data_IF_914252343886
#
_entry.id   IF_914252343886
#
_cell.length_a   1.000
_cell.length_b   1.000
_cell.length_c   1.000
_cell.angle_alpha   90.00
_cell.angle_beta   90.00
_cell.angle_gamma   90.00
#
_symmetry.space_group_name_H-M   'P 1'
#
loop_
_entity.id
_entity.type
_entity.pdbx_description
1 polymer ?
#
# COMPACT_ATOMS: atom_id res chain seq x y z
N UNK A 1 -4.60 24.24 1.48
CA UNK A 1 -4.39 23.08 -0.07
C UNK A 1 -4.75 22.04 -0.23
N UNK A 2 -5.14 21.63 -1.22
CA UNK A 2 -5.58 20.27 -1.62
C UNK A 2 -4.59 19.62 -1.87
N UNK A 3 -4.23 18.04 -0.92
CA UNK A 3 -3.29 17.56 -1.99
C UNK A 3 -3.61 16.47 -3.02
N UNK A 4 -5.13 16.59 -3.40
CA UNK A 4 -5.63 15.89 -4.35
C UNK A 4 -6.63 16.12 -4.94
N UNK A 5 -6.51 16.59 -6.71
CA UNK A 5 -7.85 16.69 -6.60
C UNK A 5 -8.78 15.35 -7.87
N UNK A 6 -9.80 15.57 -7.41
CA UNK A 6 -10.82 14.48 -7.99
C UNK A 6 -11.75 14.85 -8.74
N UNK A 7 -11.88 14.00 -9.65
CA UNK A 7 -13.32 14.44 -10.57
C UNK A 7 -14.04 12.59 -10.64
N UNK A 8 -15.23 13.17 -10.83
CA UNK A 8 -16.06 11.65 -11.02
C UNK A 8 -16.26 11.43 -12.17
N UNK A 9 -16.10 10.97 -13.23
CA UNK A 9 -16.22 10.71 -14.38
C UNK A 9 -17.64 9.83 -14.93
N UNK A 10 -18.27 9.54 -14.43
CA UNK A 10 -19.51 8.63 -14.44
C UNK A 10 -18.88 7.24 -14.73
N UNK A 11 -20.11 6.13 -14.96
CA UNK A 11 -19.71 5.11 -14.94
C UNK A 11 -19.02 3.90 -13.93
N UNK A 12 -18.61 4.67 -12.84
CA UNK A 12 -18.38 4.72 -11.45
C UNK A 12 -16.73 4.40 -11.57
N UNK A 13 -16.11 5.65 -11.94
CA UNK A 13 -14.64 5.39 -12.50
C UNK A 13 -14.36 7.33 -11.97
N UNK A 14 -13.64 7.44 -11.26
CA UNK A 14 -12.50 8.37 -11.03
C UNK A 14 -11.37 9.02 -11.38
N UNK A 15 -10.96 10.07 -11.98
CA UNK A 15 -9.58 10.75 -12.32
C UNK A 15 -9.18 11.11 -11.02
N UNK A 16 -8.05 11.29 -10.37
CA UNK A 16 -7.32 11.46 -9.05
C UNK A 16 -5.79 12.21 -9.73
N UNK A 17 -5.79 13.77 -9.81
CA UNK A 17 -4.21 14.09 -9.74
C UNK A 17 -3.78 14.76 -8.20
N UNK A 18 -2.11 14.05 -8.33
CA UNK A 18 -1.62 14.68 -7.28
C UNK A 18 -1.10 16.09 -7.46
N UNK A 19 -1.62 17.19 -6.87
CA UNK A 19 -1.24 18.69 -6.87
C UNK A 19 0.24 18.93 -6.77
N UNK A 20 1.09 18.32 -6.44
CA UNK A 20 2.34 18.51 -6.09
C UNK A 20 3.21 17.80 -7.36
N UNK A 21 3.00 16.76 -8.10
CA UNK A 21 3.59 15.99 -9.00
C UNK A 21 2.81 15.96 -10.44
N UNK A 22 1.60 16.29 -10.34
CA UNK A 22 1.00 16.39 -11.57
C UNK A 22 0.34 14.46 -11.67
N UNK A 23 0.83 13.80 -11.15
CA UNK A 23 0.35 12.40 -11.47
C UNK A 23 -0.96 11.80 -11.72
N UNK A 24 -1.54 11.42 -12.48
CA UNK A 24 -2.68 11.13 -12.32
C UNK A 24 -3.50 9.60 -12.39
N UNK A 25 -4.18 9.34 -11.69
CA UNK A 25 -4.25 7.87 -11.43
C UNK A 25 -5.87 7.63 -11.70
N UNK A 26 -6.51 6.20 -12.35
CA UNK A 26 -7.81 5.91 -12.07
C UNK A 26 -8.60 5.04 -11.34
N UNK A 27 -9.51 5.27 -10.52
CA UNK A 27 -10.38 4.21 -9.80
C UNK A 27 -11.20 3.62 -10.17
N UNK A 28 -11.95 2.50 -10.24
CA UNK A 28 -13.01 1.59 -11.18
C UNK A 28 -13.28 0.75 -9.37
N UNK A 29 -15.04 0.89 -9.66
CA UNK A 29 -15.50 0.34 -8.46
C UNK A 29 -15.19 -1.44 -9.62
N UNK A 30 -15.25 -2.27 -8.06
CA UNK A 30 -14.67 -3.54 -8.98
C UNK A 30 -15.36 -4.40 -9.46
N UNK A 31 -15.04 -5.00 -10.03
CA UNK A 31 -16.32 -6.49 -10.75
C UNK A 31 -17.34 -6.81 -9.95
N UNK A 32 -17.17 -7.19 -8.58
CA UNK A 32 -17.58 -8.09 -7.79
C UNK A 32 -18.67 -6.63 -7.02
N UNK A 33 -18.95 -5.60 -7.34
CA UNK A 33 -19.56 -4.33 -6.92
C UNK A 33 -19.70 -3.35 -8.36
N UNK A 34 -20.20 -3.87 -9.18
CA UNK A 34 -20.87 -3.15 -10.08
C UNK A 34 -20.21 -2.61 -11.47
N UNK A 35 -18.45 -2.62 -11.07
CA UNK A 35 -17.74 -1.70 -11.75
C UNK A 35 -17.07 -2.58 -12.81
N UNK A 36 -15.98 -1.72 -13.52
CA UNK A 36 -15.54 -2.43 -14.89
C UNK A 36 -14.05 -2.69 -14.40
N UNK A 37 -13.61 -2.83 -13.19
CA UNK A 37 -12.35 -3.48 -12.65
C UNK A 37 -11.11 -3.03 -13.77
N UNK A 38 -11.38 -1.92 -14.33
CA UNK A 38 -10.42 -1.86 -15.30
C UNK A 38 -9.27 -1.22 -14.74
N UNK A 39 -8.85 -0.74 -13.64
CA UNK A 39 -7.77 -0.46 -12.74
C UNK A 39 -8.62 -0.11 -10.87
N UNK A 40 -7.15 0.21 -10.35
CA UNK A 40 -7.73 0.19 -8.53
C UNK A 40 -9.29 0.39 -8.24
N UNK A 41 -9.65 -0.32 -7.18
CA UNK A 41 -10.84 -0.16 -6.63
C UNK A 41 -10.52 0.84 -5.50
N UNK A 42 -11.27 1.87 -4.68
CA UNK A 42 -10.73 2.18 -3.52
C UNK A 42 -10.19 1.60 -2.63
N UNK A 43 -10.64 0.72 -2.50
CA UNK A 43 -10.18 -0.55 -1.61
C UNK A 43 -9.31 -1.11 -1.74
N UNK A 44 -9.17 -1.22 -2.96
CA UNK A 44 -7.79 -2.08 -3.63
C UNK A 44 -6.37 -0.56 -3.19
N UNK A 45 -6.11 0.66 -3.71
CA UNK A 45 -6.13 1.71 -3.19
C UNK A 45 -5.46 1.51 -1.63
N UNK A 46 -6.68 1.50 -1.06
CA UNK A 46 -6.51 1.45 0.66
C UNK A 46 -5.27 -0.08 0.70
N UNK A 47 -6.18 -0.80 0.43
CA UNK A 47 -4.45 -2.36 0.83
C UNK A 47 -3.43 -1.90 0.16
N UNK A 48 -2.97 -1.57 -1.00
CA UNK A 48 -1.88 -1.20 -1.68
C UNK A 48 -0.63 -0.14 -0.61
N UNK A 49 -1.85 0.79 -0.26
CA UNK A 49 -0.93 1.69 0.75
C UNK A 49 -0.14 0.82 1.95
N UNK A 50 -0.45 -0.20 2.35
CA UNK A 50 -0.20 -0.71 2.93
C UNK A 50 1.36 -1.18 2.66
N UNK A 51 1.04 -1.64 1.52
CA UNK A 51 2.38 -2.54 0.99
C UNK A 51 3.33 -1.50 0.44
N UNK A 52 2.82 -0.37 -0.12
CA UNK A 52 3.69 0.58 -0.35
C UNK A 52 4.39 1.46 0.75
N UNK A 53 3.70 1.84 1.98
CA UNK A 53 4.40 2.12 2.94
C UNK A 53 5.21 1.40 3.72
N UNK A 54 5.04 -0.10 4.22
CA UNK A 54 6.36 -0.78 4.56
C UNK A 54 7.52 -1.04 3.93
N UNK A 55 7.53 -1.03 2.36
CA UNK A 55 8.66 -1.19 1.55
C UNK A 55 9.70 0.32 1.72
N UNK A 56 8.74 1.13 1.09
CA UNK A 56 9.08 3.02 1.88
C UNK A 56 9.95 2.65 3.18
N UNK A 57 9.32 2.40 4.03
CA UNK A 57 9.12 2.54 5.33
C UNK A 57 10.73 2.12 5.88
N UNK A 58 11.08 0.43 5.38
CA UNK A 58 11.78 -0.57 4.77
C UNK A 58 13.16 0.60 4.47
N UNK A 59 12.71 0.97 3.40
CA UNK A 59 14.09 1.76 2.46
C UNK A 59 14.91 2.30 3.14
N UNK A 60 14.04 3.84 3.91
CA UNK A 60 13.96 4.59 4.72
C UNK A 60 14.91 3.96 5.99
N UNK A 61 14.71 3.31 6.62
CA UNK A 61 15.41 2.55 7.51
C UNK A 61 16.68 2.08 7.03
N UNK A 62 16.80 1.30 6.10
CA UNK A 62 17.92 0.93 5.30
C UNK A 62 19.02 1.91 4.99
N UNK A 63 18.54 2.85 4.77
CA UNK A 63 19.46 4.21 3.94
C UNK A 63 19.83 4.94 5.37
N UNK A 64 19.14 5.36 6.41
CA UNK A 64 19.81 5.87 7.96
C UNK A 64 20.49 4.77 8.92
N UNK A 65 20.94 3.48 8.28
CA UNK A 65 21.60 2.66 9.02
C UNK A 65 22.74 2.07 8.17
N UNK A 66 23.23 2.72 7.34
CA UNK A 66 24.04 2.23 6.34
C UNK A 66 23.49 0.34 5.45
N UNK A 67 22.61 0.31 5.56
CA UNK A 67 22.45 -1.10 5.16
C UNK A 67 21.79 -1.10 3.41
N UNK A 68 21.42 -2.26 2.96
CA UNK A 68 20.94 -2.12 1.36
C UNK A 68 20.16 -2.71 0.94
N UNK A 69 19.21 -2.57 0.84
CA UNK A 69 17.47 -3.17 0.21
C UNK A 69 17.80 -2.72 -1.19
N UNK A 70 18.36 -4.33 -1.80
CA UNK A 70 19.05 -3.82 -3.43
C UNK A 70 17.63 -4.57 -4.05
N UNK A 71 16.47 -4.97 -3.39
CA UNK A 71 15.59 -5.18 -4.29
C UNK A 71 14.49 -5.71 -3.11
N UNK A 72 12.92 -5.53 -3.53
CA UNK A 72 11.79 -6.05 -3.16
C UNK A 72 10.65 -6.40 -4.00
N UNK A 73 10.30 -7.73 -3.40
CA UNK A 73 8.60 -7.99 -4.48
C UNK A 73 7.78 -8.17 -3.07
N UNK A 74 6.70 -7.90 -3.77
CA UNK A 74 5.90 -7.85 -2.91
C UNK A 74 3.91 -8.24 -3.18
N UNK A 75 3.49 -8.89 -2.71
CA UNK A 75 2.03 -9.80 -3.67
C UNK A 75 1.10 -9.46 -2.10
N UNK A 76 -0.16 -8.51 -2.71
CA UNK A 76 -0.98 -8.06 -1.92
C UNK A 76 -2.49 -8.59 -2.15
N UNK A 77 -2.89 -9.28 -1.16
CA UNK A 77 -4.17 -9.85 -1.09
C UNK A 77 -5.50 -9.19 0.11
N UNK A 78 -6.25 -8.47 -0.54
CA UNK A 78 -7.07 -7.47 0.35
C UNK A 78 -8.51 -8.72 0.49
N UNK A 79 -8.98 -8.65 1.77
CA UNK A 79 -9.81 -10.11 2.21
C UNK A 79 -11.14 -9.08 2.36
N UNK A 80 -12.15 -8.99 1.83
CA UNK A 80 -13.72 -8.33 2.09
C UNK A 80 -14.42 -9.06 2.63
N UNK A 81 -15.40 -8.55 4.20
CA UNK A 81 -16.25 -8.85 4.77
C UNK A 81 -17.74 -8.16 4.24
N UNK A 82 -18.95 -8.57 4.16
CA UNK A 82 -20.07 -7.86 4.17
C UNK A 82 -21.02 -7.63 5.17
N UNK A 83 -21.69 -6.56 5.50
CA UNK A 83 -23.02 -6.10 6.62
C UNK A 83 -22.03 -5.26 7.33
N UNK A 84 -21.67 -4.59 7.26
CA UNK A 84 -21.08 -3.81 6.34
C UNK A 84 -20.15 -3.89 5.30
N UNK A 85 -20.21 -4.02 3.87
CA UNK A 85 -18.84 -4.24 3.34
C UNK A 85 -17.63 -3.34 3.65
N UNK A 86 -16.50 -3.85 3.88
CA UNK A 86 -15.17 -3.32 4.44
C UNK A 86 -14.19 -4.65 4.52
N UNK A 87 -13.04 -3.27 4.33
CA UNK A 87 -11.71 -4.39 4.88
C UNK A 87 -11.32 -5.25 5.69
N UNK A 88 -11.64 -6.81 6.09
CA UNK A 88 -10.93 -7.36 7.38
C UNK A 88 -9.88 -7.69 7.67
N UNK A 89 -9.00 -7.97 6.64
CA UNK A 89 -7.48 -8.35 6.41
C UNK A 89 -6.41 -8.28 5.11
N UNK A 90 -5.34 -7.58 5.16
CA UNK A 90 -4.99 -7.18 4.24
C UNK A 90 -3.75 -8.58 4.39
N UNK A 91 -3.39 -9.28 3.39
CA UNK A 91 -2.33 -10.09 3.13
C UNK A 91 -1.46 -9.74 2.80
N UNK A 92 0.07 -9.74 2.72
CA UNK A 92 1.77 -9.07 2.30
C UNK A 92 2.07 -10.17 2.51
N UNK A 93 2.87 -10.47 0.85
CA UNK A 93 3.76 -11.33 0.82
C UNK A 93 4.69 -10.76 0.16
N UNK A 94 5.85 -10.79 1.17
CA UNK A 94 7.28 -9.91 0.15
C UNK A 94 8.49 -10.87 0.45
N UNK A 95 9.15 -10.43 -0.85
CA UNK A 95 10.76 -10.95 -1.04
C UNK A 95 11.95 -10.33 -0.89
N UNK A 96 12.51 -10.16 0.10
CA UNK A 96 13.45 -8.56 0.70
C UNK A 96 15.13 -9.31 0.02
N UNK A 97 15.55 -8.42 -1.01
CA UNK A 97 16.99 -8.91 -1.21
C UNK A 97 17.78 -7.57 -0.15
N UNK A 98 18.20 -8.00 1.01
CA UNK A 98 19.02 -7.26 2.15
C UNK A 98 20.24 -7.63 1.73
N UNK A 99 21.09 -6.63 1.22
CA UNK A 99 22.45 -7.11 0.93
C UNK A 99 23.24 -7.78 2.44
N UNK A 100 22.52 -6.99 3.50
CA UNK A 100 23.36 -7.78 4.87
C UNK A 100 22.48 -9.12 5.66
N UNK A 101 22.06 -9.96 4.72
CA UNK A 101 21.10 -11.02 4.83
C UNK A 101 21.68 -11.69 6.28
N UNK A 102 23.41 -11.82 6.08
CA UNK A 102 23.63 -12.78 7.40
C UNK A 102 23.87 -11.62 8.76
N UNK A 103 23.53 -10.70 8.59
CA UNK A 103 23.58 -9.80 10.45
C UNK A 103 22.19 -9.50 10.81
N UNK A 104 22.19 -10.34 11.82
CA UNK A 104 21.06 -10.31 12.14
C UNK A 104 20.74 -9.04 12.82
N UNK A 105 21.14 -8.41 13.08
CA UNK A 105 20.57 -7.09 13.57
C UNK A 105 20.06 -6.40 12.15
N UNK A 106 20.67 -6.18 11.09
CA UNK A 106 20.23 -5.85 10.14
C UNK A 106 18.83 -6.37 9.95
N UNK A 107 18.54 -7.69 9.88
CA UNK A 107 17.57 -8.68 9.59
C UNK A 107 16.21 -8.28 10.64
N UNK A 108 16.94 -7.88 12.00
CA UNK A 108 15.76 -7.57 12.63
C UNK A 108 15.21 -6.36 12.78
N UNK A 109 15.92 -5.29 12.50
CA UNK A 109 15.52 -4.03 12.50
C UNK A 109 14.23 -3.59 11.15
N UNK A 110 15.14 -4.30 9.69
CA UNK A 110 13.91 -3.91 8.84
C UNK A 110 12.62 -4.94 9.07
N UNK A 111 12.38 -5.53 9.91
CA UNK A 111 11.17 -6.43 10.41
C UNK A 111 10.37 -5.94 11.36
N UNK A 112 11.24 -5.13 12.08
CA UNK A 112 10.85 -4.29 12.94
C UNK A 112 9.42 -2.82 12.46
N UNK A 113 10.07 -2.43 11.58
CA UNK A 113 9.70 -1.69 10.70
C UNK A 113 7.89 -1.81 9.99
N UNK A 114 7.99 -3.14 9.61
CA UNK A 114 6.69 -3.66 9.50
C UNK A 114 5.59 -2.59 10.29
N UNK A 115 5.97 -2.86 11.71
CA UNK A 115 4.78 -2.67 12.30
C UNK A 115 4.57 -0.60 12.91
N UNK A 116 6.02 -0.33 12.54
CA UNK A 116 6.33 0.86 12.24
C UNK A 116 5.22 2.35 11.22
N UNK A 117 5.47 1.58 10.35
CA UNK A 117 4.85 2.45 9.14
C UNK A 117 3.39 3.18 9.47
N UNK A 118 3.51 4.46 8.64
CA UNK A 118 1.98 5.00 9.21
C UNK A 118 0.96 4.92 8.76
N UNK A 119 0.62 3.76 7.43
CA UNK A 119 -0.56 3.45 6.92
C UNK A 119 -0.96 2.14 7.95
N UNK A 120 -0.02 1.76 8.20
CA UNK A 120 -0.28 0.24 9.70
C UNK A 120 -1.23 0.96 10.97
N UNK A 121 -0.71 2.36 11.28
CA UNK A 121 -0.97 2.97 12.33
C UNK A 121 -2.08 3.58 12.22
N UNK A 122 -2.43 4.28 10.80
CA UNK A 122 -3.77 4.56 10.62
C UNK A 122 -5.08 3.79 10.28
N UNK A 123 -5.02 2.25 9.89
CA UNK A 123 -5.78 1.70 9.62
C UNK A 123 -6.92 0.96 10.85
N UNK A 124 -7.80 0.70 10.69
CA UNK A 124 -9.06 0.13 11.76
C UNK A 124 -8.19 -0.80 12.52
N UNK A 125 -8.11 -0.78 13.58
CA UNK A 125 -7.27 -1.68 14.62
C UNK A 125 -8.24 -3.40 14.36
N UNK A 126 -9.17 -3.32 13.75
CA UNK A 126 -9.49 -4.80 13.53
C UNK A 126 -9.08 -5.11 12.31
N UNK A 127 -7.99 -4.38 11.34
CA UNK A 127 -7.83 -5.11 9.75
C UNK A 127 -6.76 -5.69 10.52
#
# INVERSE_FOLDING_TARGET
MASFKTIYQGELRTENTHVQSGTVILTDAPTDNQGKGEAFSPTDLCALSLTNCILTTMGIYCQNHGYHLDGATAETTKHMANDPRRIVRIEVQMELQLREKDDAHAREGVLRIVKACPVSRSLHPEI
#
